data_IF_542132482431
#
_entry.id   IF_542132482431
#
_cell.length_a   1.000
_cell.length_b   1.000
_cell.length_c   1.000
_cell.angle_alpha   90.00
_cell.angle_beta   90.00
_cell.angle_gamma   90.00
#
_symmetry.space_group_name_H-M   'P 1'
#
loop_
_entity.id
_entity.type
_entity.pdbx_description
1 polymer ?
#
# COMPACT_ATOMS: atom_id res chain seq x y z
N UNK A 1 -11.62 37.92 -13.31
CA UNK A 1 -12.70 38.10 -12.22
C UNK A 1 -13.32 36.15 -11.42
N UNK A 2 -13.21 35.49 -12.29
CA UNK A 2 -13.77 33.89 -11.91
C UNK A 2 -12.11 33.35 -10.93
N UNK A 3 -10.97 33.50 -11.18
CA UNK A 3 -10.45 33.29 -10.55
C UNK A 3 -9.98 33.67 -8.89
N UNK A 4 -10.95 34.66 -8.97
CA UNK A 4 -10.52 35.55 -7.99
C UNK A 4 -11.88 35.34 -6.83
N UNK A 5 -12.92 34.83 -7.28
CA UNK A 5 -13.56 34.33 -6.93
C UNK A 5 -13.29 32.67 -6.22
N UNK A 6 -12.85 32.00 -6.87
CA UNK A 6 -12.46 30.51 -6.96
C UNK A 6 -11.37 31.02 -5.49
N UNK A 7 -10.64 32.01 -5.25
CA UNK A 7 -9.27 31.83 -4.46
C UNK A 7 -10.41 32.48 -3.54
N UNK A 8 -10.97 32.89 -3.33
CA UNK A 8 -11.90 34.20 -2.42
C UNK A 8 -12.54 32.61 -1.43
N UNK A 9 -13.53 32.32 -2.26
CA UNK A 9 -14.01 30.91 -1.79
C UNK A 9 -13.12 29.67 -1.09
N UNK A 10 -12.06 29.24 -1.89
CA UNK A 10 -11.18 28.40 -1.06
C UNK A 10 -10.45 28.55 0.77
N UNK A 11 -10.09 30.23 0.17
CA UNK A 11 -9.30 31.12 1.24
C UNK A 11 -10.58 31.32 2.31
N UNK A 12 -11.72 31.08 2.17
CA UNK A 12 -12.71 31.50 3.09
C UNK A 12 -12.97 29.56 3.94
N UNK A 13 -12.99 29.28 2.74
CA UNK A 13 -13.46 27.51 3.41
C UNK A 13 -12.10 27.15 3.96
N UNK A 14 -10.83 27.47 4.04
CA UNK A 14 -9.06 26.82 4.48
C UNK A 14 -9.79 28.05 6.35
N UNK A 15 -9.95 28.80 6.39
CA UNK A 15 -9.86 29.80 7.07
C UNK A 15 -10.75 29.58 8.12
N UNK A 16 -12.19 28.99 7.72
CA UNK A 16 -13.22 28.86 8.17
C UNK A 16 -13.78 27.36 7.89
N UNK A 17 -13.01 26.17 7.97
CA UNK A 17 -13.29 24.72 7.76
C UNK A 17 -14.37 24.34 8.59
N UNK A 18 -14.81 24.59 9.64
CA UNK A 18 -15.84 24.45 10.40
C UNK A 18 -15.40 22.41 11.10
N UNK A 19 -16.32 21.53 10.61
CA UNK A 19 -15.64 19.99 11.00
C UNK A 19 -14.42 19.59 10.14
N UNK A 20 -14.49 20.14 9.34
CA UNK A 20 -13.13 19.76 8.28
C UNK A 20 -11.79 20.06 8.93
N UNK A 21 -11.03 19.36 8.23
CA UNK A 21 -9.22 19.77 8.73
C UNK A 21 -8.54 18.86 8.06
N UNK A 22 -6.99 19.08 7.43
CA UNK A 22 -6.09 18.22 7.02
C UNK A 22 -5.90 16.81 8.60
N UNK A 23 -5.43 15.65 7.67
CA UNK A 23 -5.11 14.53 8.86
C UNK A 23 -3.59 15.26 8.68
N UNK A 24 -2.77 14.14 10.04
CA UNK A 24 -1.67 14.15 10.31
C UNK A 24 -0.41 13.78 9.28
N UNK A 25 -1.26 12.68 8.38
CA UNK A 25 -0.31 12.44 6.92
C UNK A 25 -1.34 11.51 5.86
N UNK A 26 -1.02 11.43 4.99
CA UNK A 26 -1.82 10.63 3.46
C UNK A 26 -2.01 9.40 3.78
N UNK A 27 -1.10 8.75 4.58
CA UNK A 27 -2.03 7.63 5.02
C UNK A 27 -2.71 7.31 6.19
N UNK A 28 -3.35 8.32 7.08
CA UNK A 28 -4.52 8.20 7.97
C UNK A 28 -6.27 8.49 7.13
N UNK A 29 -5.56 9.34 6.07
CA UNK A 29 -6.71 10.38 4.84
C UNK A 29 -7.41 8.60 4.32
N UNK A 30 -6.52 7.44 4.37
CA UNK A 30 -7.19 6.24 3.62
C UNK A 30 -7.57 5.04 4.59
N UNK A 31 -6.66 5.13 5.27
CA UNK A 31 -6.40 4.07 6.12
C UNK A 31 -7.61 3.79 7.01
N UNK A 32 -7.93 2.45 7.16
CA UNK A 32 -9.60 2.19 7.30
C UNK A 32 -9.65 2.40 9.08
N UNK A 33 -9.19 2.30 10.03
CA UNK A 33 -9.13 2.69 11.54
C UNK A 33 -9.32 4.36 11.56
N UNK A 34 -8.83 4.99 10.72
CA UNK A 34 -9.39 6.87 10.33
C UNK A 34 -10.47 6.46 9.63
N UNK A 35 -11.22 5.47 8.96
CA UNK A 35 -12.74 6.00 8.29
C UNK A 35 -13.24 6.89 8.65
N UNK A 36 -13.97 7.52 7.65
CA UNK A 36 -14.75 8.96 7.98
C UNK A 36 -14.11 10.17 9.05
N UNK A 37 -12.96 10.19 8.57
CA UNK A 37 -12.38 11.10 9.15
C UNK A 37 -12.34 12.64 8.67
N UNK A 38 -11.53 13.79 9.46
CA UNK A 38 -12.25 15.43 9.73
C UNK A 38 -11.77 15.78 7.74
N UNK A 39 -10.77 15.00 7.14
CA UNK A 39 -10.66 15.78 5.78
C UNK A 39 -11.43 15.13 4.96
N UNK A 40 -12.16 14.23 4.56
CA UNK A 40 -12.61 13.63 3.57
C UNK A 40 -14.50 14.37 3.89
N UNK A 41 -14.76 15.15 2.64
CA UNK A 41 -15.84 15.74 2.51
C UNK A 41 -16.82 15.22 2.29
N UNK A 42 -16.62 13.85 1.46
CA UNK A 42 -18.00 13.47 0.66
C UNK A 42 -17.41 11.54 0.78
N UNK A 43 -17.83 10.83 1.09
CA UNK A 43 -17.90 9.11 0.93
C UNK A 43 -19.70 8.59 0.57
N UNK A 44 -19.24 7.47 -0.13
CA UNK A 44 -20.18 6.47 -0.83
C UNK A 44 -19.83 5.32 0.58
N UNK A 45 -20.95 5.62 0.87
CA UNK A 45 -21.02 4.11 1.96
C UNK A 45 -21.29 3.05 0.77
N UNK A 46 -20.36 1.89 1.04
CA UNK A 46 -20.60 0.42 1.29
C UNK A 46 -20.96 -0.03 2.23
N UNK A 47 -22.00 -0.91 2.41
CA UNK A 47 -21.86 -1.15 3.46
C UNK A 47 -22.35 -3.30 3.17
N UNK A 48 -22.45 -4.27 4.10
CA UNK A 48 -22.44 -5.89 3.78
C UNK A 48 -23.92 -6.22 3.43
N UNK A 49 -24.96 -5.21 4.15
CA UNK A 49 -26.11 -5.36 4.15
C UNK A 49 -26.58 -4.47 2.95
N UNK A 50 -26.01 -3.85 1.96
CA UNK A 50 -26.64 -3.10 1.16
C UNK A 50 -26.65 -3.86 -0.04
N UNK A 51 -28.18 -4.35 -0.65
CA UNK A 51 -28.56 -5.12 -1.93
C UNK A 51 -27.39 -4.79 -2.77
N UNK A 52 -27.17 -3.72 -2.78
CA UNK A 52 -26.71 -3.33 -4.48
C UNK A 52 -25.37 -2.64 -4.51
N UNK A 53 -24.55 -2.64 -3.05
CA UNK A 53 -23.49 -2.10 -2.95
C UNK A 53 -21.97 -2.47 -3.68
N UNK A 54 -21.70 -1.54 -4.42
CA UNK A 54 -20.61 -1.50 -5.64
C UNK A 54 -21.17 -2.76 -6.68
N UNK A 55 -22.64 -2.89 -6.73
CA UNK A 55 -22.96 -3.74 -8.26
C UNK A 55 -22.50 -4.99 -7.64
N UNK A 56 -21.70 -5.47 -7.18
CA UNK A 56 -20.62 -6.60 -6.93
C UNK A 56 -21.19 -7.39 -5.48
N UNK A 57 -20.05 -8.39 -5.85
CA UNK A 57 -20.00 -9.35 -4.42
C UNK A 57 -18.71 -8.63 -3.78
N UNK A 58 -18.17 -8.76 -2.40
CA UNK A 58 -17.30 -8.47 -1.87
C UNK A 58 -16.58 -10.19 -1.72
N UNK A 59 -17.68 -11.08 -1.82
CA UNK A 59 -17.10 -12.32 -2.58
C UNK A 59 -15.47 -12.34 -3.36
N UNK A 60 -14.60 -12.65 -2.83
CA UNK A 60 -13.28 -12.62 -3.49
C UNK A 60 -13.50 -13.19 -4.49
N UNK A 61 -13.03 -13.28 -5.90
CA UNK A 61 -13.17 -14.00 -7.12
C UNK A 61 -12.73 -13.07 -8.36
N UNK A 62 -12.29 -13.51 -9.78
CA UNK A 62 -12.23 -13.10 -10.47
C UNK A 62 -13.28 -12.42 -11.13
N UNK A 63 -14.66 -11.82 -10.75
CA UNK A 63 -15.61 -11.52 -11.05
C UNK A 63 -16.08 -10.13 -10.27
N UNK A 64 -15.36 -9.50 -8.92
CA UNK A 64 -15.94 -8.66 -8.79
C UNK A 64 -16.31 -7.54 -9.87
N UNK A 65 -17.35 -6.60 -9.49
CA UNK A 65 -17.90 -5.98 -9.94
C UNK A 65 -16.84 -4.41 -10.55
N UNK A 66 -17.05 -4.43 -12.43
CA UNK A 66 -16.45 -3.48 -12.34
C UNK A 66 -15.91 -2.15 -11.63
N UNK A 67 -16.98 -1.81 -10.65
CA UNK A 67 -16.86 -0.51 -9.67
C UNK A 67 -15.58 -0.69 -8.82
N UNK A 68 -15.74 -2.30 -8.72
CA UNK A 68 -14.56 -2.67 -7.08
C UNK A 68 -13.28 -2.70 -7.46
N UNK A 69 -12.68 -0.98 -7.87
CA UNK A 69 -11.17 -1.27 -8.12
C UNK A 69 -9.89 -1.93 -6.98
N UNK A 70 -10.99 -2.06 -5.67
CA UNK A 70 -9.89 -2.28 -4.60
C UNK A 70 -9.15 -4.07 -5.17
N UNK A 71 -10.05 -4.42 -5.99
CA UNK A 71 -9.92 -5.87 -6.52
C UNK A 71 -8.35 -5.47 -7.76
N UNK A 72 -8.36 -4.37 -7.88
CA UNK A 72 -6.82 -3.90 -9.24
C UNK A 72 -6.02 -2.92 -8.24
N UNK A 73 -5.89 -2.64 -7.11
CA UNK A 73 -5.11 -2.25 -6.14
C UNK A 73 -4.55 -3.19 -5.21
N UNK A 74 -3.61 -3.81 -5.72
CA UNK A 74 -3.07 -5.35 -4.93
C UNK A 74 -1.77 -5.01 -5.17
N UNK A 75 -0.85 -5.53 -3.96
CA UNK A 75 0.74 -5.81 -4.04
C UNK A 75 0.88 -6.82 -4.76
N UNK A 76 2.65 -6.72 -4.68
CA UNK A 76 3.34 -7.23 -5.52
C UNK A 76 2.96 -9.06 -4.70
N UNK A 77 2.99 -9.88 -5.66
CA UNK A 77 3.24 -11.77 -4.80
C UNK A 77 4.38 -11.68 -4.23
N UNK A 78 4.32 -11.24 -2.39
CA UNK A 78 4.75 -11.16 -2.11
C UNK A 78 5.48 -12.05 -1.17
N UNK A 79 4.11 -13.17 -1.17
CA UNK A 79 4.60 -14.59 -0.69
C UNK A 79 5.15 -15.57 -1.63
N UNK A 80 5.63 -15.12 -2.58
CA UNK A 80 6.73 -15.88 -3.93
C UNK A 80 8.02 -15.72 -3.43
N UNK A 81 8.37 -14.92 -2.37
CA UNK A 81 9.61 -14.34 -1.87
C UNK A 81 9.87 -15.70 -0.86
N UNK A 82 11.25 -16.13 -1.44
CA UNK A 82 11.71 -17.36 -0.98
C UNK A 82 12.97 -17.23 -0.02
N UNK A 83 13.21 -17.92 0.89
CA UNK A 83 14.59 -18.24 1.70
C UNK A 83 14.76 -19.79 2.34
N UNK A 84 15.36 -19.76 2.85
CA UNK A 84 16.06 -20.97 3.41
C UNK A 84 15.92 -21.03 4.80
N UNK A 85 14.92 -22.46 5.52
CA UNK A 85 15.61 -22.18 7.00
C UNK A 85 16.79 -22.83 7.47
N UNK A 86 17.05 -23.15 8.69
CA UNK A 86 18.26 -23.76 9.24
C UNK A 86 18.57 -25.24 8.87
N UNK A 87 17.36 -25.98 7.76
CA UNK A 87 17.81 -27.30 7.57
C UNK A 87 17.90 -27.02 5.97
N UNK A 88 17.78 -25.79 5.76
CA UNK A 88 18.36 -25.98 4.17
C UNK A 88 16.89 -26.06 2.97
N UNK A 89 15.74 -25.66 3.72
CA UNK A 89 14.11 -25.68 3.06
C UNK A 89 14.50 -24.89 2.51
N UNK A 90 13.56 -24.88 0.95
CA UNK A 90 12.78 -23.44 1.26
C UNK A 90 11.53 -23.53 1.84
N UNK A 91 11.42 -21.96 1.79
CA UNK A 91 10.21 -21.64 2.96
C UNK A 91 10.08 -20.10 1.96
N UNK A 92 8.58 -20.10 2.86
CA UNK A 92 8.19 -18.68 2.33
C UNK A 92 8.09 -17.65 3.49
N UNK A 93 8.89 -16.87 3.97
CA UNK A 93 8.89 -16.13 5.30
C UNK A 93 8.39 -14.93 5.25
N UNK A 94 7.49 -14.74 4.19
CA UNK A 94 6.52 -12.88 4.11
C UNK A 94 5.28 -13.75 3.41
N UNK A 95 4.44 -14.14 4.72
CA UNK A 95 3.13 -14.91 4.67
C UNK A 95 2.00 -13.35 4.45
N UNK A 96 1.04 -14.21 3.95
CA UNK A 96 -0.07 -13.18 3.68
C UNK A 96 -1.15 -12.90 4.91
N UNK A 97 -0.99 -11.02 5.09
CA UNK A 97 -1.14 -10.82 6.52
C UNK A 97 -3.06 -10.19 6.13
N UNK A 98 -4.19 -10.12 7.17
CA UNK A 98 -5.00 -9.17 6.80
C UNK A 98 -4.81 -7.75 7.33
N UNK A 99 -3.53 -7.24 6.76
CA UNK A 99 -3.39 -5.41 7.13
C UNK A 99 -3.21 -4.84 5.78
N UNK A 100 -3.65 -3.42 6.15
CA UNK A 100 -3.96 -2.54 5.09
C UNK A 100 -2.36 -2.47 3.90
N UNK A 101 -1.24 -2.55 5.61
CA UNK A 101 -0.09 -2.37 4.92
C UNK A 101 0.57 -3.44 3.63
N UNK A 102 -0.07 -4.62 3.80
CA UNK A 102 0.48 -6.51 3.09
C UNK A 102 -0.06 -6.13 2.13
N UNK A 103 -1.59 -5.78 1.90
CA UNK A 103 -2.79 -6.04 1.34
C UNK A 103 -2.51 -7.51 0.66
N UNK A 104 -3.46 -7.75 -0.73
CA UNK A 104 -3.50 -8.36 -1.02
C UNK A 104 -2.09 -9.08 -1.72
N UNK A 105 -1.59 -10.50 -1.99
CA UNK A 105 -0.47 -10.59 -2.78
C UNK A 105 -0.69 -10.97 -4.56
N UNK A 106 -1.30 -10.34 -5.06
CA UNK A 106 -1.35 -10.22 -6.43
C UNK A 106 -1.56 -9.26 -7.39
N UNK A 107 -0.47 -8.93 -8.28
CA UNK A 107 -0.14 -8.38 -9.09
C UNK A 107 -1.37 -7.88 -10.24
N UNK A 108 -1.33 -7.32 -10.35
CA UNK A 108 -2.68 -6.72 -11.28
C UNK A 108 -2.26 -5.37 -12.18
N UNK A 109 -1.84 -4.79 -11.32
CA UNK A 109 -1.46 -2.98 -11.57
C UNK A 109 -0.15 -2.77 -11.06
N UNK A 110 0.68 -2.18 -11.67
CA UNK A 110 1.86 -1.26 -10.87
C UNK A 110 1.87 -0.11 -11.75
N UNK A 111 2.42 0.73 -11.05
CA UNK A 111 2.55 1.72 -11.46
C UNK A 111 3.90 2.24 -12.34
N UNK A 112 3.81 3.24 -13.17
CA UNK A 112 4.80 3.15 -14.53
C UNK A 112 6.02 3.84 -13.77
N UNK A 113 6.86 3.45 -14.09
CA UNK A 113 7.98 3.83 -13.48
C UNK A 113 8.31 5.16 -13.48
N UNK A 114 7.95 6.38 -14.10
CA UNK A 114 8.01 7.76 -13.73
C UNK A 114 7.63 8.54 -12.94
N UNK A 115 6.53 7.38 -12.69
CA UNK A 115 5.84 8.00 -11.18
C UNK A 115 6.97 8.04 -9.72
N UNK A 116 7.61 7.14 -9.82
CA UNK A 116 9.16 6.70 -8.67
C UNK A 116 10.11 8.07 -9.07
N UNK A 117 10.06 7.99 -10.22
CA UNK A 117 11.16 9.19 -10.86
C UNK A 117 11.10 10.74 -10.96
N UNK A 118 9.68 10.71 -11.55
CA UNK A 118 9.53 11.94 -11.44
C UNK A 118 8.54 12.94 -10.93
N UNK A 119 7.28 11.83 -10.24
CA UNK A 119 6.16 12.28 -9.61
C UNK A 119 6.51 12.89 -8.29
N UNK A 120 7.40 11.40 -7.48
CA UNK A 120 8.26 11.66 -6.08
C UNK A 120 9.39 12.07 -5.96
N UNK A 121 9.65 13.31 -6.42
CA UNK A 121 11.17 13.06 -6.77
C UNK A 121 11.88 13.40 -5.32
N UNK A 122 11.27 13.83 -4.16
CA UNK A 122 11.72 14.36 -2.62
C UNK A 122 10.86 12.99 -2.01
N UNK A 123 10.94 11.82 -2.21
CA UNK A 123 10.65 10.74 -1.18
C UNK A 123 10.91 11.08 0.30
N UNK A 124 12.14 11.23 0.60
CA UNK A 124 11.96 11.63 2.08
C UNK A 124 11.31 12.50 2.74
N UNK A 125 10.42 13.32 2.22
CA UNK A 125 9.70 14.68 2.74
C UNK A 125 8.16 14.48 2.39
N UNK A 126 8.14 13.86 1.19
CA UNK A 126 7.03 13.46 0.60
C UNK A 126 6.16 12.01 1.06
N UNK A 127 5.29 12.38 2.53
CA UNK A 127 4.74 11.17 3.21
C UNK A 127 3.57 10.19 2.45
N UNK A 128 3.70 10.88 1.15
CA UNK A 128 2.47 10.30 -0.11
C UNK A 128 3.34 9.02 -0.56
N UNK A 129 4.24 8.78 -0.48
CA UNK A 129 5.30 7.79 -0.97
C UNK A 129 5.32 6.50 -0.44
N UNK A 130 5.65 7.07 1.04
CA UNK A 130 5.45 5.39 2.07
C UNK A 130 4.00 5.06 2.08
N UNK A 131 2.91 6.23 2.19
CA UNK A 131 1.64 5.94 2.40
C UNK A 131 1.05 5.36 1.15
N UNK A 132 1.52 5.51 0.01
CA UNK A 132 1.09 4.57 -1.11
C UNK A 132 1.74 3.25 -1.75
N UNK A 133 2.90 3.20 -1.17
CA UNK A 133 3.63 1.70 -2.18
C UNK A 133 4.48 1.44 -0.59
N UNK A 134 3.87 -0.10 -1.22
CA UNK A 134 5.13 -1.02 -0.54
C UNK A 134 6.07 -1.17 -1.56
N UNK A 135 7.68 -0.89 -0.79
CA UNK A 135 8.61 -1.18 -1.53
C UNK A 135 9.76 -1.92 -0.63
N UNK A 136 9.38 -2.31 0.46
CA UNK A 136 10.04 -3.18 1.17
C UNK A 136 8.97 -4.00 1.98
N UNK A 137 9.51 -5.75 1.78
CA UNK A 137 8.87 -6.88 2.82
C UNK A 137 9.58 -7.35 3.23
N UNK A 138 9.48 -7.05 4.65
CA UNK A 138 9.47 -8.11 5.69
C UNK A 138 9.13 -9.57 6.39
N UNK A 139 10.39 -9.98 6.61
CA UNK A 139 9.64 -11.22 7.17
C UNK A 139 8.97 -11.35 8.58
N UNK A 140 7.67 -12.54 8.87
CA UNK A 140 6.61 -11.63 9.30
C UNK A 140 5.86 -13.66 10.07
N UNK A 141 6.97 -14.46 9.54
CA UNK A 141 6.53 -15.72 9.87
C UNK A 141 5.85 -16.73 10.85
N UNK A 142 5.97 -15.79 12.26
CA UNK A 142 5.88 -16.21 13.32
C UNK A 142 3.78 -15.93 13.64
N UNK A 143 3.63 -15.31 12.65
CA UNK A 143 2.39 -14.54 12.51
C UNK A 143 1.20 -15.70 12.02
N UNK A 144 2.25 -17.32 11.02
CA UNK A 144 0.98 -18.53 11.32
C UNK A 144 2.05 -19.25 11.73
N UNK A 145 2.29 -18.97 12.90
CA UNK A 145 2.91 -19.84 14.02
C UNK A 145 4.20 -20.65 13.87
N UNK A 146 5.46 -19.97 13.19
CA UNK A 146 6.44 -20.77 12.74
C UNK A 146 7.40 -19.59 13.36
N UNK A 147 8.25 -20.75 14.42
CA UNK A 147 9.06 -20.20 15.32
C UNK A 147 11.01 -20.47 15.05
N UNK A 148 10.30 -20.25 13.43
CA UNK A 148 12.14 -20.12 13.17
C UNK A 148 12.87 -18.62 13.75
N UNK A 149 13.84 -19.19 14.47
CA UNK A 149 15.09 -17.69 14.23
C UNK A 149 15.44 -16.41 13.65
N UNK A 150 15.69 -17.20 12.45
CA UNK A 150 16.32 -16.42 11.32
C UNK A 150 16.42 -17.91 10.32
N UNK A 151 16.23 -16.77 9.48
CA UNK A 151 15.66 -17.55 7.36
C UNK A 151 17.35 -16.92 6.96
N UNK A 152 17.51 -17.76 5.76
CA UNK A 152 18.49 -16.88 4.73
C UNK A 152 17.89 -16.87 3.86
N UNK A 153 18.30 -15.67 3.43
CA UNK A 153 17.64 -15.04 2.63
C UNK A 153 18.42 -15.40 1.08
N UNK A 154 18.25 -14.92 -0.32
CA UNK A 154 18.55 -15.02 -1.08
C UNK A 154 20.15 -14.64 -1.71
N UNK A 155 20.81 -13.28 -0.92
CA UNK A 155 21.60 -13.32 -0.91
C UNK A 155 22.54 -14.12 0.06
N UNK A 156 22.24 -15.42 0.87
CA UNK A 156 22.88 -16.14 1.75
C UNK A 156 23.14 -15.38 3.30
N UNK A 157 22.60 -14.44 3.12
CA UNK A 157 22.61 -13.58 4.52
C UNK A 157 21.56 -14.36 5.80
N UNK A 158 21.66 -14.14 7.06
CA UNK A 158 21.14 -14.61 8.05
C UNK A 158 20.20 -13.15 7.84
N UNK A 159 18.46 -13.57 8.63
CA UNK A 159 17.60 -12.27 8.28
C UNK A 159 16.81 -12.52 9.64
N UNK A 160 16.50 -12.05 10.44
CA UNK A 160 15.29 -11.89 11.55
C UNK A 160 14.36 -11.57 11.21
N UNK A 161 13.11 -12.02 11.51
CA UNK A 161 12.01 -11.40 11.61
C UNK A 161 11.78 -10.41 11.54
N UNK A 162 10.97 -9.39 11.24
CA UNK A 162 10.84 -7.92 10.93
C UNK A 162 11.97 -7.05 9.93
N UNK A 163 13.37 -7.51 9.94
CA UNK A 163 14.46 -7.42 8.69
C UNK A 163 13.96 -7.45 7.10
N UNK A 164 14.32 -6.78 5.86
CA UNK A 164 14.05 -6.87 5.27
C UNK A 164 14.35 -7.83 4.15
N UNK A 165 13.23 -8.59 3.52
CA UNK A 165 13.66 -9.64 3.15
C UNK A 165 14.21 -9.49 1.47
N UNK A 166 13.11 -8.82 0.79
CA UNK A 166 12.93 -8.43 -0.04
C UNK A 166 12.69 -6.44 0.05
N UNK A 167 13.73 -5.55 -1.20
CA UNK A 167 13.55 -4.29 -1.27
C UNK A 167 13.76 -3.93 -3.01
N UNK A 168 12.32 -3.17 -3.20
CA UNK A 168 12.17 -2.70 -4.62
C UNK A 168 12.91 -1.87 -4.61
N UNK A 169 14.41 -1.91 -5.48
CA UNK A 169 15.14 -1.31 -5.98
C UNK A 169 14.72 -0.10 -6.07
N UNK A 170 15.14 1.37 -5.77
CA UNK A 170 15.06 2.33 -6.19
C UNK A 170 15.71 3.29 -7.14
N UNK A 171 15.15 3.62 -7.96
CA UNK A 171 16.22 4.18 -9.48
C UNK A 171 17.45 4.77 -9.04
N UNK A 172 17.46 4.99 -7.94
CA UNK A 172 19.02 5.61 -7.22
C UNK A 172 20.10 4.87 -6.96
N UNK A 173 19.73 3.57 -7.33
CA UNK A 173 20.23 2.15 -7.58
C UNK A 173 20.91 1.61 -9.12
N UNK A 174 22.46 2.22 -8.95
CA UNK A 174 23.27 2.20 -10.88
C UNK A 174 23.26 0.89 -11.38
N UNK A 175 22.69 -0.32 -10.56
CA UNK A 175 22.93 -1.86 -10.83
C UNK A 175 21.69 -1.76 -11.85
N UNK A 176 20.25 -1.17 -11.63
CA UNK A 176 19.51 -1.62 -12.00
C UNK A 176 19.08 -0.60 -13.03
N UNK A 177 19.03 -1.21 -14.46
CA UNK A 177 18.83 -0.93 -15.84
C UNK A 177 17.11 -1.64 -16.02
N UNK A 178 16.25 -0.26 -15.96
CA UNK A 178 14.59 -0.38 -16.48
C UNK A 178 15.11 -0.36 -17.96
N UNK A 179 14.41 -1.43 -19.07
CA UNK A 179 14.38 -1.18 -20.06
C UNK A 179 13.02 0.03 -20.38
N UNK A 180 13.31 0.49 -21.50
CA UNK A 180 12.77 2.39 -21.89
C UNK A 180 11.09 1.76 -21.74
#
# INVERSE_FOLDING_TARGET
WYYQQAYDIATEAIDNPGPYGLMESFYQVNAGPYDRNKEILLYADHTQEDEYYNGGSLTYGSGGAPDNFAGWMMNWNYTDIQAKDKDGNTISPVIRVAEQAYGRPWTRMAPPHGVFTKTFKDKAKDSRYDGTFTTVYRGNWSTNGKDWTTVIGANGMEVTEGEPLLKFLSEDDPSIQYPD
#
